data_IF_715283881209
#
_entry.id   IF_715283881209
#
_cell.length_a   1.000
_cell.length_b   1.000
_cell.length_c   1.000
_cell.angle_alpha   90.00
_cell.angle_beta   90.00
_cell.angle_gamma   90.00
#
_symmetry.space_group_name_H-M   'P 1'
#
loop_
_entity.id
_entity.type
_entity.pdbx_description
1 polymer ?
#
# COMPACT_ATOMS: atom_id res chain seq x y z
N UNK A 1 -24.58 5.10 -7.22
CA UNK A 1 -23.63 5.53 -7.83
C UNK A 1 -22.29 5.23 -6.90
N UNK A 2 -21.87 3.88 -6.63
CA UNK A 2 -20.52 3.69 -6.29
C UNK A 2 -19.17 4.02 -7.42
N UNK A 3 -18.66 5.34 -7.05
CA UNK A 3 -17.89 5.37 -8.17
C UNK A 3 -16.64 4.72 -7.80
N UNK A 4 -16.13 4.15 -9.13
CA UNK A 4 -15.44 2.92 -9.09
C UNK A 4 -14.08 3.82 -8.96
N UNK A 5 -13.48 3.77 -7.79
CA UNK A 5 -12.17 4.37 -8.02
C UNK A 5 -10.62 3.69 -8.53
N UNK A 6 -10.70 4.43 -9.85
CA UNK A 6 -9.85 4.17 -10.39
C UNK A 6 -7.87 4.49 -10.51
N UNK A 7 -8.03 3.23 -10.01
CA UNK A 7 -5.83 3.27 -9.14
C UNK A 7 -5.21 3.93 -10.18
N UNK A 8 -4.49 5.00 -9.92
CA UNK A 8 -3.48 5.52 -10.71
C UNK A 8 -2.48 5.37 -10.04
N UNK A 9 -1.00 5.84 -10.91
CA UNK A 9 0.41 5.73 -9.98
C UNK A 9 0.46 7.09 -9.56
N UNK A 10 1.07 6.50 -7.86
CA UNK A 10 1.68 7.40 -7.90
C UNK A 10 2.73 8.49 -8.06
N UNK A 11 3.52 8.12 -9.31
CA UNK A 11 4.73 8.87 -9.46
C UNK A 11 4.48 9.74 -10.86
N UNK A 12 3.62 9.10 -11.47
CA UNK A 12 3.14 10.08 -13.31
C UNK A 12 1.80 9.99 -13.88
N UNK A 13 1.20 9.38 -12.41
CA UNK A 13 -0.39 9.97 -12.60
C UNK A 13 -1.37 8.45 -13.76
N UNK A 14 -0.66 7.77 -14.22
CA UNK A 14 -1.31 6.64 -15.25
C UNK A 14 -2.18 5.76 -14.90
N UNK A 15 -3.53 5.58 -15.37
CA UNK A 15 -4.01 4.41 -14.90
C UNK A 15 -3.93 2.99 -15.29
N UNK A 16 -2.70 2.86 -16.42
CA UNK A 16 -2.36 1.74 -17.10
C UNK A 16 -1.12 1.29 -16.01
N UNK A 17 -1.68 0.23 -15.02
CA UNK A 17 -1.35 -0.65 -13.78
C UNK A 17 -1.48 -2.31 -14.14
N UNK A 18 -0.26 -2.88 -14.42
CA UNK A 18 -0.32 -4.09 -14.09
C UNK A 18 -1.03 -4.76 -13.43
N UNK A 19 -2.07 -6.34 -13.60
CA UNK A 19 -2.77 -6.63 -13.03
C UNK A 19 -2.42 -7.14 -11.48
N UNK A 20 -3.50 -7.05 -10.44
CA UNK A 20 -3.44 -6.75 -8.91
C UNK A 20 -2.79 -8.69 -9.21
N UNK A 21 -2.17 -8.70 -8.53
CA UNK A 21 -1.27 -10.24 -7.73
C UNK A 21 -0.21 -10.98 -8.94
N UNK A 22 -0.05 -10.15 -9.98
CA UNK A 22 0.64 -10.80 -11.30
C UNK A 22 2.46 -10.57 -10.29
N UNK A 23 2.49 -9.97 -9.63
CA UNK A 23 3.72 -9.81 -8.45
C UNK A 23 3.44 -9.96 -7.29
N UNK A 24 3.31 -10.93 -6.66
CA UNK A 24 3.74 -11.31 -5.24
C UNK A 24 5.07 -11.33 -4.53
N UNK A 25 4.56 -10.48 -3.85
CA UNK A 25 6.44 -10.71 -3.25
C UNK A 25 5.52 -10.78 -1.47
N UNK A 26 6.06 -12.12 -1.49
CA UNK A 26 5.37 -12.88 0.09
C UNK A 26 5.92 -12.49 1.09
N UNK A 27 6.96 -11.63 1.07
CA UNK A 27 8.30 -11.44 2.16
C UNK A 27 8.75 -10.23 1.87
N UNK A 28 8.58 -8.70 1.98
CA UNK A 28 8.99 -7.25 2.04
C UNK A 28 8.05 -6.62 2.87
N UNK A 29 8.43 -6.96 4.19
CA UNK A 29 8.22 -5.78 4.89
C UNK A 29 8.98 -4.50 4.80
N UNK A 30 7.86 -2.90 5.04
CA UNK A 30 7.75 -2.28 5.04
C UNK A 30 7.91 -1.36 6.44
N UNK A 31 8.34 -0.46 6.95
CA UNK A 31 7.70 0.56 7.84
C UNK A 31 6.84 1.54 7.48
N UNK A 32 6.01 1.89 7.95
CA UNK A 32 5.04 3.13 8.16
C UNK A 32 5.58 4.13 9.58
N UNK A 33 6.01 4.81 8.97
CA UNK A 33 7.34 5.66 10.31
C UNK A 33 5.45 5.96 11.20
N UNK A 34 5.62 6.39 12.17
CA UNK A 34 4.44 7.14 13.08
C UNK A 34 3.17 6.19 13.20
N UNK A 35 2.91 5.43 13.06
CA UNK A 35 1.18 4.72 12.15
C UNK A 35 0.58 4.03 13.89
N UNK A 36 1.45 4.01 14.76
CA UNK A 36 0.74 3.13 15.95
C UNK A 36 0.37 4.19 16.80
N UNK A 37 -0.27 4.48 17.28
CA UNK A 37 0.26 5.96 18.36
C UNK A 37 -0.86 5.09 19.92
N UNK A 38 0.14 5.09 20.58
CA UNK A 38 0.27 4.58 22.10
C UNK A 38 0.44 5.40 23.28
N UNK A 39 0.31 5.38 24.21
CA UNK A 39 0.17 6.02 25.50
C UNK A 39 2.09 5.98 25.42
N UNK A 40 2.79 5.04 24.94
CA UNK A 40 3.93 5.19 25.37
C UNK A 40 4.91 5.73 24.13
N UNK A 41 4.12 7.11 23.06
CA UNK A 41 4.38 7.29 21.94
C UNK A 41 4.09 7.21 20.50
N UNK A 42 4.55 7.50 20.10
CA UNK A 42 4.64 6.87 17.82
C UNK A 42 5.56 5.51 17.66
N UNK A 43 4.87 4.48 17.44
CA UNK A 43 5.69 3.07 17.06
C UNK A 43 5.18 3.37 15.42
N UNK A 44 6.50 2.63 14.80
CA UNK A 44 6.55 2.23 13.31
C UNK A 44 5.83 1.13 13.51
N UNK A 45 4.51 1.27 12.74
CA UNK A 45 4.20 -0.29 12.28
C UNK A 45 4.44 -0.82 11.03
N UNK A 46 4.99 -2.38 11.45
CA UNK A 46 5.77 -3.22 10.71
C UNK A 46 4.13 -3.43 9.25
N UNK A 47 4.16 -2.60 7.92
CA UNK A 47 3.32 -3.16 7.12
C UNK A 47 4.06 -4.74 5.83
N UNK A 48 3.12 -5.43 5.99
CA UNK A 48 3.41 -6.68 5.61
C UNK A 48 2.60 -6.44 3.87
N UNK A 49 3.26 -6.31 3.11
CA UNK A 49 2.94 -5.90 1.72
C UNK A 49 1.97 -7.34 1.27
N UNK A 50 0.92 -7.34 0.55
CA UNK A 50 0.06 -8.20 0.19
C UNK A 50 0.22 -8.11 -1.41
N UNK A 51 0.14 -7.13 -1.91
CA UNK A 51 0.32 -6.98 -3.47
C UNK A 51 1.04 -5.89 -3.87
N UNK A 52 1.64 -6.03 -5.13
CA UNK A 52 2.63 -5.23 -6.11
C UNK A 52 2.17 -5.37 -7.09
N UNK A 53 1.74 -3.68 -7.53
CA UNK A 53 1.87 -3.58 -9.02
C UNK A 53 2.76 -2.39 -9.56
N UNK A 54 2.45 -2.50 -11.07
CA UNK A 54 3.90 -2.28 -11.98
C UNK A 54 3.26 -0.87 -12.54
N UNK A 55 2.90 0.03 -12.41
CA UNK A 55 3.23 1.04 -13.70
C UNK A 55 3.69 0.74 -15.31
N UNK A 56 2.78 0.80 -16.43
CA UNK A 56 3.75 -0.12 -17.32
C UNK A 56 4.05 0.75 -18.31
N UNK A 57 3.72 2.28 -18.14
CA UNK A 57 4.50 3.59 -18.40
C UNK A 57 5.65 4.12 -18.00
N UNK A 58 5.63 4.12 -16.71
CA UNK A 58 6.91 4.66 -16.10
C UNK A 58 7.61 3.55 -15.53
N UNK A 59 7.42 2.50 -15.33
CA UNK A 59 7.98 0.83 -14.61
C UNK A 59 8.08 0.62 -13.11
N UNK A 60 7.69 2.05 -12.69
CA UNK A 60 7.37 2.46 -10.97
C UNK A 60 6.63 1.80 -10.38
N UNK A 61 7.18 0.61 -9.30
CA UNK A 61 6.44 -0.52 -8.48
C UNK A 61 6.13 -0.05 -7.32
N UNK A 62 4.41 0.07 -7.02
CA UNK A 62 3.82 0.45 -6.11
C UNK A 62 3.27 -0.95 -5.27
N UNK A 63 3.57 -0.34 -3.73
CA UNK A 63 3.25 -1.47 -2.58
C UNK A 63 1.62 -1.33 -2.52
N UNK A 64 1.30 -2.24 -1.57
CA UNK A 64 -0.76 -1.95 -1.51
C UNK A 64 -0.07 -2.91 -0.34
N UNK A 65 -0.69 -2.16 0.77
CA UNK A 65 -1.41 -2.81 2.25
C UNK A 65 -2.28 -4.02 2.12
N UNK A 66 -2.05 -4.99 3.11
CA UNK A 66 -3.47 -5.66 2.95
C UNK A 66 -4.50 -4.84 3.83
N UNK A 67 -5.48 -5.25 3.36
CA UNK A 67 -7.02 -4.64 4.32
C UNK A 67 -6.45 -5.02 5.71
N UNK A 68 -6.23 -6.20 6.15
CA UNK A 68 -5.80 -5.98 7.56
C UNK A 68 -4.87 -4.94 8.41
N UNK A 69 -3.98 -5.12 7.34
CA UNK A 69 -2.69 -3.38 7.75
C UNK A 69 -3.36 -2.37 7.77
N UNK A 70 -4.13 -1.91 6.79
CA UNK A 70 -4.95 -0.72 6.52
C UNK A 70 -5.97 -0.62 8.02
N UNK A 71 -6.58 -1.61 8.13
CA UNK A 71 -7.51 -1.50 9.67
C UNK A 71 -6.44 -1.06 10.57
N UNK A 72 -5.45 -1.75 10.90
CA UNK A 72 -4.20 -1.49 11.58
C UNK A 72 -4.07 0.35 11.21
N UNK A 73 -3.43 0.45 10.61
CA UNK A 73 -3.28 1.87 10.18
C UNK A 73 -4.61 3.18 10.67
N UNK A 74 -5.35 2.23 10.33
CA UNK A 74 -6.69 3.59 10.68
C UNK A 74 -6.92 3.16 12.18
N UNK A 75 -7.02 2.34 13.06
CA UNK A 75 -7.33 2.09 14.41
C UNK A 75 -6.18 2.71 15.25
N UNK A 76 -5.02 2.99 14.75
CA UNK A 76 -3.98 3.92 15.08
C UNK A 76 -3.72 5.48 15.32
N UNK A 77 -4.44 6.12 14.16
CA UNK A 77 -4.81 7.45 14.22
C UNK A 77 -5.62 7.82 14.47
#
# INVERSE_FOLDING_TARGET
MLGVMTLRCGVCGSERLSPAYQWVAFQQHFNVPDADKGWLGSKNLVATESVKRVCLDCGHVMGFVSDETLQKIRAAT
#
